data_IF_199571063463
#
_entry.id   IF_199571063463
#
_cell.length_a   1.000
_cell.length_b   1.000
_cell.length_c   1.000
_cell.angle_alpha   90.00
_cell.angle_beta   90.00
_cell.angle_gamma   90.00
#
_symmetry.space_group_name_H-M   'P 1'
#
loop_
_entity.id
_entity.type
_entity.pdbx_description
1 polymer ?
#
# COMPACT_ATOMS: atom_id res chain seq x y z
N UNK A 1 -16.55 -18.33 -2.36
CA UNK A 1 -15.86 -17.70 -0.97
C UNK A 1 -15.28 -16.49 -1.39
N UNK A 2 -15.60 -15.44 -0.46
CA UNK A 2 -15.42 -14.49 -0.82
C UNK A 2 -14.06 -13.77 -0.62
N UNK A 3 -12.84 -13.37 -1.29
CA UNK A 3 -11.76 -13.34 -1.58
C UNK A 3 -11.42 -12.31 -0.34
N UNK A 4 -10.33 -12.22 0.67
CA UNK A 4 -9.96 -11.51 1.28
C UNK A 4 -10.27 -10.00 1.10
N UNK A 5 -10.19 -9.18 1.81
CA UNK A 5 -9.69 -7.65 1.20
C UNK A 5 -8.64 -7.14 2.18
N UNK A 6 -8.32 -5.94 1.47
CA UNK A 6 -7.06 -5.43 2.71
C UNK A 6 -7.63 -4.73 3.59
N UNK A 7 -8.76 -3.98 3.65
CA UNK A 7 -9.20 -3.82 5.02
C UNK A 7 -9.42 -4.26 5.94
N UNK A 8 -10.56 -5.73 5.43
CA UNK A 8 -10.29 -6.84 5.90
C UNK A 8 -9.65 -7.42 6.70
N UNK A 9 -8.61 -7.52 5.82
CA UNK A 9 -7.46 -8.31 6.51
C UNK A 9 -6.63 -7.33 7.64
N UNK A 10 -6.50 -5.54 7.51
CA UNK A 10 -6.23 -4.91 7.92
C UNK A 10 -7.05 -4.66 9.79
N UNK A 11 -8.25 -5.10 9.39
CA UNK A 11 -9.06 -4.94 11.25
C UNK A 11 -8.74 -6.31 11.49
N UNK A 12 -8.83 -7.54 10.95
CA UNK A 12 -8.73 -8.87 11.67
C UNK A 12 -6.91 -8.72 12.30
N UNK A 13 -6.13 -7.70 11.72
CA UNK A 13 -4.65 -7.99 12.28
C UNK A 13 -5.11 -6.92 13.43
N UNK A 14 -5.70 -5.87 13.82
CA UNK A 14 -5.94 -5.24 15.29
C UNK A 14 -6.71 -5.96 15.65
N UNK A 15 -7.21 -6.51 15.60
CA UNK A 15 -8.30 -7.59 16.55
C UNK A 15 -7.34 -8.54 17.24
N UNK A 16 -6.36 -9.11 16.27
CA UNK A 16 -5.26 -10.26 16.90
C UNK A 16 -4.64 -9.79 17.93
N UNK A 17 -4.52 -8.54 17.59
CA UNK A 17 -3.67 -7.41 19.04
C UNK A 17 -4.25 -7.72 20.42
N UNK A 18 -5.96 -7.93 20.48
CA UNK A 18 -6.78 -7.69 21.73
C UNK A 18 -6.42 -9.13 22.75
N UNK A 19 -5.73 -8.71 24.00
CA UNK A 19 -5.97 -10.01 24.65
C UNK A 19 -7.53 -10.98 24.63
N UNK A 20 -8.38 -10.13 24.55
CA UNK A 20 -9.79 -11.23 24.95
C UNK A 20 -10.80 -9.82 23.57
N UNK A 21 -11.86 -10.89 23.93
CA UNK A 21 -13.11 -10.59 23.40
C UNK A 21 -13.73 -9.10 24.25
N UNK A 22 -13.48 -8.70 25.52
CA UNK A 22 -13.84 -7.46 25.81
C UNK A 22 -13.00 -6.10 25.38
N UNK A 23 -12.44 -6.25 25.23
CA UNK A 23 -11.32 -5.21 24.64
C UNK A 23 -11.63 -4.85 23.02
N UNK A 24 -12.21 -6.21 22.33
CA UNK A 24 -12.85 -6.63 20.94
C UNK A 24 -13.95 -5.39 20.91
N UNK A 25 -15.19 -5.73 22.08
CA UNK A 25 -16.44 -4.99 22.06
C UNK A 25 -16.13 -3.65 22.94
N UNK A 26 -15.52 -3.44 23.66
CA UNK A 26 -15.34 -2.08 23.93
C UNK A 26 -14.71 -0.71 22.91
N UNK A 27 -13.65 -1.87 22.11
CA UNK A 27 -13.31 -0.59 20.52
C UNK A 27 -14.27 -0.66 19.78
N UNK A 28 -15.28 -1.74 19.93
CA UNK A 28 -16.40 -1.20 18.39
C UNK A 28 -17.43 -0.23 19.25
N UNK A 29 -17.60 -0.41 20.19
CA UNK A 29 -18.10 0.67 21.19
C UNK A 29 -17.82 1.99 21.24
N UNK A 30 -17.18 2.24 21.34
CA UNK A 30 -16.12 3.84 21.05
C UNK A 30 -16.36 4.02 19.90
N UNK A 31 -16.19 3.38 18.29
CA UNK A 31 -16.18 3.80 17.38
C UNK A 31 -17.59 3.79 17.13
N UNK A 32 -18.97 2.75 17.67
CA UNK A 32 -19.88 3.15 17.15
C UNK A 32 -20.54 4.60 18.17
N UNK A 33 -20.19 4.88 19.07
CA UNK A 33 -20.81 6.00 20.11
C UNK A 33 -20.11 7.10 19.40
N UNK A 34 -19.31 7.37 18.16
CA UNK A 34 -18.53 8.35 17.33
C UNK A 34 -17.90 9.37 18.43
N UNK A 35 -16.96 8.48 19.14
CA UNK A 35 -16.35 8.60 19.91
C UNK A 35 -15.02 9.37 19.60
N UNK A 36 -14.51 8.61 18.52
CA UNK A 36 -12.99 8.68 17.82
C UNK A 36 -13.27 10.32 17.26
N UNK A 37 -12.17 11.11 17.74
CA UNK A 37 -12.05 12.48 17.25
C UNK A 37 -11.19 12.71 16.03
N UNK A 38 -10.09 11.81 16.47
CA UNK A 38 -9.21 12.15 14.68
C UNK A 38 -8.39 10.75 14.66
N UNK A 39 -8.24 10.35 13.80
CA UNK A 39 -7.65 9.30 13.33
C UNK A 39 -6.48 10.00 11.83
N UNK A 40 -5.22 9.54 12.09
CA UNK A 40 -4.26 10.20 10.88
C UNK A 40 -2.78 9.04 11.52
N UNK A 41 -2.07 9.13 9.73
CA UNK A 41 -0.90 8.27 9.85
C UNK A 41 0.38 9.40 9.31
N UNK A 42 1.36 8.62 9.54
CA UNK A 42 2.68 9.03 8.90
C UNK A 42 3.03 7.71 8.75
N UNK A 43 4.50 7.81 8.17
CA UNK A 43 5.08 6.54 7.72
C UNK A 43 5.83 5.93 9.44
N UNK A 44 4.81 4.33 9.35
CA UNK A 44 5.07 3.79 10.86
C UNK A 44 4.42 3.83 11.78
N UNK A 45 3.56 4.86 11.68
CA UNK A 45 3.05 5.16 12.57
C UNK A 45 1.71 5.92 12.52
N UNK A 46 0.49 5.06 13.45
CA UNK A 46 -0.80 5.55 13.60
C UNK A 46 -1.31 6.57 14.62
N UNK A 47 -1.74 7.71 14.82
CA UNK A 47 -2.61 8.42 15.79
C UNK A 47 -3.25 8.77 15.92
N UNK A 48 -4.40 8.90 16.84
CA UNK A 48 -5.80 9.23 17.18
C UNK A 48 -5.96 10.04 18.65
N UNK A 49 -7.13 10.69 18.40
CA UNK A 49 -7.91 10.98 19.76
C UNK A 49 -9.12 10.20 20.11
N UNK A 50 -9.62 9.45 21.48
CA UNK A 50 -10.62 9.12 21.72
C UNK A 50 -11.32 9.68 22.89
N UNK A 51 -12.45 10.22 22.84
CA UNK A 51 -13.43 11.29 23.92
C UNK A 51 -14.54 10.18 24.52
N UNK A 52 -13.85 10.03 25.86
CA UNK A 52 -14.72 9.18 26.66
C UNK A 52 -15.36 9.88 27.45
N UNK A 53 -16.46 10.37 27.49
CA UNK A 53 -16.76 11.06 28.49
C UNK A 53 -17.01 12.43 28.45
N UNK A 54 -16.01 12.79 29.71
CA UNK A 54 -15.25 14.09 29.71
C UNK A 54 -13.42 14.52 29.25
N UNK A 55 -13.04 13.36 28.57
CA UNK A 55 -11.89 12.82 29.11
C UNK A 55 -11.82 12.42 27.38
N UNK A 56 -9.94 13.13 27.21
CA UNK A 56 -9.62 12.75 25.87
C UNK A 56 -8.58 11.83 25.70
N UNK A 57 -8.48 10.57 25.21
CA UNK A 57 -7.36 9.75 25.47
C UNK A 57 -6.76 9.85 23.87
N UNK A 58 -5.12 10.25 23.67
CA UNK A 58 -4.14 9.83 23.02
C UNK A 58 -3.52 8.62 22.41
N UNK A 59 -3.76 7.86 21.50
CA UNK A 59 -3.27 6.74 20.86
C UNK A 59 -2.29 7.12 19.85
N UNK A 60 -1.59 6.10 20.12
CA UNK A 60 -0.63 6.04 19.23
C UNK A 60 0.01 4.17 19.04
N UNK A 61 0.07 3.69 17.57
CA UNK A 61 0.68 2.62 16.92
C UNK A 61 2.03 2.84 16.43
N UNK A 62 2.90 1.99 16.98
CA UNK A 62 4.04 2.08 15.74
C UNK A 62 3.91 0.70 14.64
N UNK A 63 4.30 0.37 13.61
CA UNK A 63 3.94 -0.38 13.03
C UNK A 63 5.37 -0.31 12.25
N UNK A 64 6.17 -2.11 12.48
CA UNK A 64 7.37 -1.99 11.83
C UNK A 64 7.55 -2.15 10.42
N UNK A 65 8.41 -1.56 9.69
CA UNK A 65 8.40 -1.30 8.50
C UNK A 65 8.79 -2.47 7.49
N UNK A 66 8.20 -2.06 6.07
CA UNK A 66 8.45 -3.42 5.06
C UNK A 66 10.05 -2.71 5.16
N UNK A 67 11.05 -3.78 4.61
CA UNK A 67 12.53 -3.65 4.46
C UNK A 67 12.64 -3.19 2.81
N UNK A 68 13.43 -2.90 2.75
CA UNK A 68 13.93 -2.45 0.73
C UNK A 68 13.49 -3.58 -0.57
N UNK A 69 14.01 -4.97 0.20
CA UNK A 69 13.33 -5.78 -0.72
C UNK A 69 12.17 -6.51 -0.67
N UNK A 70 11.12 -6.38 0.18
CA UNK A 70 9.98 -6.43 0.13
C UNK A 70 9.22 -5.74 -0.55
N UNK A 71 9.42 -4.33 0.24
CA UNK A 71 9.15 -2.66 -0.99
C UNK A 71 9.39 -3.02 -2.59
N UNK A 72 10.86 -3.14 -2.93
CA UNK A 72 11.11 -3.43 -4.45
C UNK A 72 10.25 -5.10 -4.91
N UNK A 73 9.64 -5.78 -4.37
CA UNK A 73 8.73 -6.96 -4.61
C UNK A 73 7.67 -6.33 -4.84
N UNK A 74 7.05 -5.49 -3.87
CA UNK A 74 5.46 -4.92 -4.47
C UNK A 74 5.36 -3.87 -5.27
N UNK A 75 6.55 -2.80 -5.13
CA UNK A 75 6.95 -2.18 -6.54
C UNK A 75 6.73 -2.73 -7.87
N UNK A 76 7.50 -3.77 -8.12
CA UNK A 76 7.23 -4.60 -9.46
C UNK A 76 6.03 -5.03 -9.96
N UNK A 77 5.24 -5.60 -9.17
CA UNK A 77 4.26 -6.06 -8.94
C UNK A 77 2.98 -4.89 -9.26
N UNK A 78 2.91 -4.13 -8.52
CA UNK A 78 2.53 -2.68 -9.26
C UNK A 78 2.69 -2.13 -10.27
N UNK A 79 3.73 -2.28 -10.66
CA UNK A 79 4.02 -1.42 -12.33
C UNK A 79 4.22 -2.81 -13.08
N UNK A 80 4.18 -4.07 -12.63
CA UNK A 80 3.33 -4.91 -13.85
C UNK A 80 2.33 -4.92 -13.99
N UNK A 81 1.39 -4.19 -13.14
CA UNK A 81 -0.02 -4.08 -13.04
C UNK A 81 -0.79 -3.21 -13.88
N UNK A 82 -1.08 -2.59 -14.85
CA UNK A 82 -1.97 -1.24 -15.15
C UNK A 82 -3.47 -1.00 -14.23
N UNK A 83 -4.03 -2.19 -13.83
CA UNK A 83 -5.64 -2.23 -13.59
C UNK A 83 -4.85 -1.54 -11.47
N UNK A 84 -3.55 -2.06 -10.96
CA UNK A 84 -3.34 -1.86 -10.00
C UNK A 84 -2.44 -0.42 -9.89
N UNK A 85 -1.64 0.19 -11.40
CA UNK A 85 -1.52 1.55 -11.42
C UNK A 85 -2.65 2.38 -11.05
N UNK A 86 -3.58 1.84 -11.85
CA UNK A 86 -4.97 3.13 -12.22
C UNK A 86 -5.25 2.92 -10.90
N UNK A 87 -5.54 2.37 -10.44
CA UNK A 87 -6.27 1.95 -8.51
C UNK A 87 -5.69 2.52 -7.36
N UNK A 88 -4.40 2.90 -7.56
CA UNK A 88 -3.63 3.70 -6.57
C UNK A 88 -3.87 4.86 -7.11
N UNK A 89 -3.65 5.20 -8.55
CA UNK A 89 -3.62 6.78 -8.83
C UNK A 89 -4.78 7.34 -9.17
N UNK A 90 -6.08 6.52 -9.27
CA UNK A 90 -7.49 7.30 -8.86
C UNK A 90 -7.87 7.75 -7.57
N UNK A 91 -8.64 9.26 -7.40
CA UNK A 91 -8.83 9.12 -6.19
C UNK A 91 -10.42 8.24 -5.81
N UNK A 92 -10.23 8.46 -4.27
CA UNK A 92 -11.15 7.99 -3.83
C UNK A 92 -11.43 6.45 -3.74
N UNK A 93 -12.55 5.61 -3.36
CA UNK A 93 -11.96 4.10 -3.47
C UNK A 93 -11.80 3.17 -4.37
N UNK A 94 -10.66 2.81 -4.38
CA UNK A 94 -9.84 1.79 -5.42
C UNK A 94 -10.98 1.02 -5.95
N UNK A 95 -10.95 0.77 -7.14
CA UNK A 95 -11.40 -0.80 -7.62
C UNK A 95 -11.14 -2.12 -7.16
N UNK A 96 -11.95 -2.86 -6.41
CA UNK A 96 -11.83 -3.88 -5.33
C UNK A 96 -11.62 -5.37 -6.62
N UNK A 97 -10.66 -5.06 -7.25
CA UNK A 97 -10.17 -6.19 -8.45
C UNK A 97 -9.40 -7.50 -7.37
N UNK A 98 -9.34 -8.86 -7.80
CA UNK A 98 -8.60 -9.78 -7.17
C UNK A 98 -6.87 -9.13 -7.07
N UNK A 99 -6.56 -8.53 -8.19
CA UNK A 99 -5.06 -8.39 -8.36
C UNK A 99 -4.60 -7.20 -7.83
N UNK A 100 -5.82 -6.23 -7.23
CA UNK A 100 -5.82 -5.03 -6.57
C UNK A 100 -5.72 -5.62 -4.93
N UNK A 101 -6.55 -6.66 -4.38
CA UNK A 101 -6.66 -7.11 -3.46
C UNK A 101 -5.40 -7.84 -3.04
N UNK A 102 -4.69 -8.39 -4.03
CA UNK A 102 -3.99 -9.59 -3.57
C UNK A 102 -2.17 -8.46 -3.57
N UNK A 103 -2.22 -7.74 -4.17
CA UNK A 103 -0.94 -6.87 -3.95
C UNK A 103 -0.91 -5.95 -2.59
N UNK A 104 -2.47 -5.63 -2.22
CA UNK A 104 -2.90 -4.67 -1.21
C UNK A 104 -2.52 -5.21 0.05
N UNK A 105 -3.04 -6.37 -0.26
CA UNK A 105 -3.05 -7.49 1.04
C UNK A 105 -2.15 -7.01 1.83
N UNK A 106 -0.64 -7.36 0.77
CA UNK A 106 0.39 -7.42 1.45
C UNK A 106 1.42 -6.73 2.23
N UNK A 107 0.57 -5.26 2.28
CA UNK A 107 0.99 -4.15 3.15
C UNK A 107 -0.32 -4.16 4.16
N UNK A 108 -0.68 -5.24 4.64
CA UNK A 108 -0.94 -5.32 5.55
C UNK A 108 -0.06 -5.97 7.08
N UNK A 109 -0.09 -5.43 7.45
CA UNK A 109 1.30 -5.81 9.15
C UNK A 109 0.50 -6.70 9.44
N UNK A 110 1.88 -7.90 10.31
CA UNK A 110 1.52 -8.90 10.88
C UNK A 110 1.42 -8.66 12.27
N UNK A 111 0.27 -9.05 13.58
CA UNK A 111 -0.63 -8.58 14.37
C UNK A 111 1.10 -8.39 15.39
N UNK A 112 1.95 -9.05 14.96
CA UNK A 112 3.14 -8.96 15.87
C UNK A 112 4.09 -7.44 15.42
N UNK A 113 3.78 -7.22 14.06
CA UNK A 113 4.37 -5.92 13.95
C UNK A 113 4.05 -4.62 14.34
N UNK A 114 2.63 -4.47 15.42
CA UNK A 114 2.27 -3.75 15.61
C UNK A 114 1.85 -3.46 17.02
N UNK A 115 2.29 -2.40 17.55
CA UNK A 115 2.73 -2.04 19.23
C UNK A 115 1.75 -0.58 19.24
N UNK A 116 0.95 -0.90 20.29
CA UNK A 116 -0.04 0.27 20.92
C UNK A 116 0.21 1.09 22.11
N UNK A 117 0.19 1.99 21.89
CA UNK A 117 0.13 2.88 23.28
C UNK A 117 -1.29 4.13 23.75
N UNK A 118 -1.57 4.08 25.01
CA UNK A 118 -3.06 5.33 24.85
C UNK A 118 -2.48 5.68 26.24
N UNK A 119 -2.25 6.79 26.23
CA UNK A 119 -2.76 7.69 28.00
C UNK A 119 -3.65 7.47 29.04
N UNK A 120 -4.58 6.47 28.47
CA UNK A 120 -5.66 5.94 29.60
C UNK A 120 -4.82 5.22 30.98
N UNK A 121 -6.11 4.78 31.82
CA UNK A 121 -5.35 4.67 32.90
C UNK A 121 -5.99 2.96 32.50
N UNK A 122 -6.03 2.24 31.74
CA UNK A 122 -6.27 0.75 32.01
C UNK A 122 -4.82 0.43 31.08
N UNK A 123 -4.96 -1.29 31.94
CA UNK A 123 -3.75 -1.95 31.95
C UNK A 123 -3.53 -2.44 30.58
N UNK A 124 -4.79 -2.55 30.12
CA UNK A 124 -4.15 -3.87 28.74
C UNK A 124 -4.13 -3.27 27.32
N UNK A 125 -2.81 -3.67 26.42
CA UNK A 125 -2.16 -3.32 25.66
C UNK A 125 -2.32 -4.14 24.48
N UNK A 126 -3.26 -3.68 23.58
CA UNK A 126 -4.19 -2.22 23.58
C UNK A 126 -4.94 -2.72 23.68
N UNK A 127 -5.49 -1.27 24.93
CA UNK A 127 -6.81 -1.29 25.23
C UNK A 127 -7.60 -0.91 24.52
N UNK A 128 -9.52 -0.28 24.92
CA UNK A 128 -10.13 -0.99 23.86
C UNK A 128 -10.02 0.93 23.03
N UNK A 129 -9.61 1.74 23.71
CA UNK A 129 -9.51 2.86 22.94
C UNK A 129 -7.67 3.11 21.90
N UNK A 130 -6.87 2.19 22.14
CA UNK A 130 -6.41 1.88 21.50
C UNK A 130 -6.86 1.05 19.94
N UNK A 131 -7.78 0.14 20.54
CA UNK A 131 -7.99 -0.80 19.09
C UNK A 131 -9.18 -0.35 18.44
N UNK A 132 -9.99 0.91 19.05
CA UNK A 132 -10.60 1.61 18.47
C UNK A 132 -10.45 2.33 17.57
N UNK A 133 -9.01 3.22 17.91
CA UNK A 133 -8.40 3.79 16.63
C UNK A 133 -8.27 3.13 15.13
N UNK A 134 -7.19 1.62 15.78
CA UNK A 134 -7.05 1.15 14.98
C UNK A 134 -7.94 0.50 13.62
N UNK A 135 -9.29 0.02 14.57
CA UNK A 135 -10.75 -0.28 13.96
C UNK A 135 -11.06 0.88 13.00
N UNK A 136 -10.96 2.03 13.52
CA UNK A 136 -11.25 3.25 12.49
C UNK A 136 -9.85 3.60 11.51
N UNK A 137 -8.66 3.67 11.37
CA UNK A 137 -8.01 3.37 10.55
C UNK A 137 -8.18 2.40 9.55
N UNK A 138 -8.81 1.05 9.75
CA UNK A 138 -8.72 0.16 8.80
C UNK A 138 -9.84 0.46 8.13
N UNK A 139 -11.16 1.07 8.69
CA UNK A 139 -11.87 1.41 7.36
C UNK A 139 -11.83 2.28 6.85
N UNK A 140 -11.03 3.33 7.36
CA UNK A 140 -10.81 4.58 6.58
C UNK A 140 -10.03 4.24 5.55
N UNK A 141 -8.69 3.23 5.23
CA UNK A 141 -8.36 2.40 4.67
C UNK A 141 -8.97 2.05 3.30
N UNK A 142 -10.41 1.98 3.27
CA UNK A 142 -11.41 1.23 2.39
C UNK A 142 -11.26 2.04 1.79
N UNK A 143 -12.07 3.40 1.96
CA UNK A 143 -11.64 4.91 1.11
C UNK A 143 -10.65 5.58 0.66
N UNK A 144 -9.51 5.38 1.52
CA UNK A 144 -8.33 5.94 0.97
C UNK A 144 -7.32 4.90 1.13
N UNK A 145 -6.98 4.27 -0.09
CA UNK A 145 -5.45 3.15 0.18
C UNK A 145 -4.05 3.81 -0.04
N UNK A 146 -4.18 5.12 0.03
CA UNK A 146 -2.80 6.19 0.46
C UNK A 146 -2.83 6.11 2.24
N UNK A 147 -4.11 6.16 2.73
CA UNK A 147 -3.26 5.84 4.32
C UNK A 147 -3.13 4.52 4.39
N UNK A 148 -3.00 3.21 3.72
CA UNK A 148 -2.74 1.98 4.28
C UNK A 148 -1.03 2.32 3.67
N UNK A 149 -0.34 2.75 2.50
CA UNK A 149 0.81 2.83 1.40
C UNK A 149 1.23 4.03 2.67
N UNK A 150 1.04 4.94 3.02
CA UNK A 150 1.40 5.98 4.12
C UNK A 150 1.94 5.07 5.37
N UNK A 151 0.92 4.40 5.60
CA UNK A 151 1.33 3.34 7.20
C UNK A 151 2.77 2.96 6.94
N UNK A 152 2.65 2.07 6.19
CA UNK A 152 3.94 1.21 5.77
C UNK A 152 5.35 1.89 4.77
N UNK A 153 5.14 3.11 4.37
CA UNK A 153 6.62 4.45 4.66
C UNK A 153 6.55 4.85 3.33
N UNK A 154 5.31 4.50 2.00
CA UNK A 154 5.63 5.30 0.97
C UNK A 154 4.25 6.24 1.05
N UNK A 155 4.46 7.05 0.21
CA UNK A 155 3.59 8.26 -0.15
C UNK A 155 2.95 8.40 -1.40
N UNK A 156 2.19 9.15 -2.13
CA UNK A 156 2.15 9.49 -3.22
C UNK A 156 2.96 10.02 -4.05
N UNK A 157 3.99 10.46 -3.66
CA UNK A 157 4.89 10.96 -4.80
C UNK A 157 5.82 9.80 -4.77
N UNK A 158 6.34 8.68 -3.80
CA UNK A 158 6.56 7.55 -3.98
C UNK A 158 6.81 7.14 -5.41
N UNK A 159 5.50 6.75 -5.40
CA UNK A 159 4.95 6.39 -6.49
C UNK A 159 4.87 6.41 -7.90
N UNK A 160 4.70 8.25 -8.20
CA UNK A 160 5.14 8.93 -9.31
C UNK A 160 6.34 9.03 -9.66
N UNK A 161 7.57 8.97 -8.67
CA UNK A 161 8.48 8.91 -9.06
C UNK A 161 9.34 7.26 -9.55
N UNK A 162 8.82 6.79 -9.02
CA UNK A 162 9.49 5.16 -8.98
C UNK A 162 8.92 4.61 -10.57
N UNK A 163 7.92 5.37 -10.91
CA UNK A 163 7.37 5.08 -12.10
C UNK A 163 7.88 5.60 -12.89
N UNK A 164 8.07 6.63 -13.05
CA UNK A 164 8.74 7.64 -13.73
C UNK A 164 10.10 6.85 -14.24
N UNK A 165 10.86 6.30 -12.95
CA UNK A 165 11.94 6.06 -13.14
C UNK A 165 11.62 4.53 -13.42
N UNK A 166 10.83 3.35 -13.48
CA UNK A 166 10.75 2.51 -14.36
C UNK A 166 10.38 2.80 -16.01
N UNK A 167 9.43 3.69 -16.08
CA UNK A 167 9.24 3.77 -17.96
C UNK A 167 10.74 4.31 -18.24
N UNK A 168 11.56 5.16 -17.45
CA UNK A 168 12.66 5.70 -18.20
C UNK A 168 14.23 4.26 -18.00
N UNK A 169 13.98 3.50 -17.33
CA UNK A 169 14.63 2.05 -17.57
C UNK A 169 13.90 1.43 -18.81
N UNK A 170 12.44 1.20 -18.33
CA UNK A 170 12.21 0.62 -19.79
C UNK A 170 12.62 1.29 -21.26
N UNK A 171 12.58 2.45 -21.43
CA UNK A 171 12.67 3.72 -22.47
C UNK A 171 14.29 2.91 -23.26
N UNK A 172 15.44 3.09 -22.18
CA UNK A 172 16.88 2.70 -22.17
C UNK A 172 17.17 1.35 -22.53
N UNK A 173 16.84 0.48 -22.05
CA UNK A 173 16.27 -0.99 -22.39
C UNK A 173 15.83 -1.42 -24.09
N UNK A 174 15.28 -0.24 -24.43
CA UNK A 174 14.48 -0.59 -25.71
C UNK A 174 15.66 0.15 -26.68
N UNK A 175 16.18 1.57 -26.45
CA UNK A 175 17.20 2.02 -26.78
C UNK A 175 18.69 1.09 -27.07
N UNK A 176 19.21 0.70 -26.29
CA UNK A 176 20.25 -0.11 -26.19
C UNK A 176 19.84 -1.76 -26.73
N UNK A 177 18.98 -2.25 -27.21
CA UNK A 177 18.29 -3.03 -28.00
C UNK A 177 17.96 -3.47 -29.12
N UNK A 178 18.94 -3.99 -30.00
CA UNK A 178 19.09 -4.56 -31.45
C UNK A 178 20.09 -3.07 -32.31
N UNK A 179 21.15 -3.25 -32.80
CA UNK A 179 22.03 -2.53 -33.70
C UNK A 179 21.37 -2.93 -34.99
N UNK A 180 20.91 -1.64 -35.79
CA UNK A 180 20.43 -1.95 -37.10
C UNK A 180 20.43 -3.14 -37.53
N UNK A 181 20.14 -4.37 -38.38
CA UNK A 181 20.32 -4.93 -38.64
C UNK A 181 21.41 -4.94 -39.97
N UNK A 182 22.48 -5.34 -40.19
CA UNK A 182 23.54 -5.19 -41.02
C UNK A 182 22.70 -5.03 -42.66
N UNK A 183 22.15 -4.02 -43.69
CA UNK A 183 21.96 -3.86 -44.80
C UNK A 183 22.91 -5.19 -45.41
N UNK A 184 23.33 -6.26 -45.47
CA UNK A 184 24.42 -7.16 -46.14
C UNK A 184 23.60 -6.30 -47.67
N UNK A 185 24.48 -5.35 -48.51
CA UNK A 185 24.80 -4.79 -49.41
C UNK A 185 24.89 -6.17 -50.22
N UNK A 186 24.21 -6.81 -50.98
CA UNK A 186 24.65 -7.60 -51.65
C UNK A 186 25.61 -7.34 -52.49
N UNK A 187 26.80 -8.33 -53.24
CA UNK A 187 27.69 -7.65 -54.19
C UNK A 187 26.76 -7.23 -55.33
N UNK A 188 27.49 -6.08 -55.51
CA UNK A 188 27.15 -5.54 -56.83
C UNK A 188 27.22 -6.12 -58.04
N UNK A 189 25.97 -6.68 -58.71
CA UNK A 189 26.58 -7.44 -59.92
C UNK A 189 28.10 -6.64 -60.83
N UNK A 190 28.70 -7.06 -60.85
CA UNK A 190 29.76 -6.87 -62.12
C UNK A 190 29.34 -7.31 -63.46
N UNK A 191 28.82 -5.84 -64.26
CA UNK A 191 29.27 -5.61 -65.77
C UNK A 191 28.09 -5.99 -66.59
N UNK A 192 27.30 -5.36 -66.60
CA UNK A 192 26.46 -5.26 -68.29
C UNK A 192 27.55 -4.77 -69.38
N UNK A 193 27.85 -5.52 -70.27
CA UNK A 193 28.72 -5.28 -71.35
C UNK A 193 27.97 -4.67 -72.61
N UNK A 194 28.11 -2.93 -72.36
CA UNK A 194 27.12 -2.26 -73.84
C UNK A 194 28.18 -2.68 -75.06
N UNK A 195 27.73 -4.04 -75.42
CA UNK A 195 27.84 -3.82 -77.73
C UNK A 195 27.43 -2.40 -77.89
N UNK A 196 28.33 -2.16 -78.30
CA UNK A 196 28.64 -0.94 -79.66
C UNK A 196 28.80 -1.76 -80.64
N UNK A 197 27.52 -1.71 -81.57
CA UNK A 197 27.04 -2.38 -83.18
C UNK A 197 25.79 -2.52 -83.44
#
# INVERSE_FOLDING_TARGET
MTHPTWPGLLRDAFNATALDDDVVKGARRHKRRGMIRSVGSVPGALSGVVQDGAEFWHVNWRIAPIDEAGWAEIERDIHADPVVMVALLESGAPARTRDVEEILSRLVPDPADLEATCDCADWLVPCAHALAVGLAFAEATRDDVWALLLLRGRGRDWLVVSEAAARARRLLDRLGGRPPSEEVFGPVPSGARVSSG
#
